data_IF_097219968279
#
_entry.id   IF_097219968279
#
_cell.length_a   1.000
_cell.length_b   1.000
_cell.length_c   1.000
_cell.angle_alpha   90.00
_cell.angle_beta   90.00
_cell.angle_gamma   90.00
#
_symmetry.space_group_name_H-M   'P 1'
#
loop_
_entity.id
_entity.type
_entity.pdbx_description
1 polymer ?
#
# COMPACT_ATOMS: atom_id res chain seq x y z
N UNK A 1 -38.87 -19.67 -20.59
CA UNK A 1 -38.90 -18.52 -19.70
C UNK A 1 -36.90 -19.27 -18.83
N UNK A 2 -36.39 -20.07 -19.00
CA UNK A 2 -35.19 -20.45 -18.71
C UNK A 2 -33.71 -19.35 -19.56
N UNK A 3 -33.95 -19.30 -20.99
CA UNK A 3 -33.19 -18.39 -21.79
C UNK A 3 -33.12 -16.98 -20.73
N UNK A 4 -33.89 -16.23 -20.77
CA UNK A 4 -33.91 -15.19 -20.47
C UNK A 4 -33.26 -15.00 -19.29
N UNK A 5 -33.53 -15.51 -17.75
CA UNK A 5 -32.77 -16.09 -16.55
C UNK A 5 -31.09 -16.30 -16.85
N UNK A 6 -31.25 -17.24 -17.65
CA UNK A 6 -29.39 -17.83 -17.78
C UNK A 6 -28.69 -16.07 -18.34
N UNK A 7 -29.63 -15.51 -19.40
CA UNK A 7 -28.66 -13.79 -19.62
C UNK A 7 -28.78 -12.99 -18.56
N UNK A 8 -29.77 -12.94 -18.17
CA UNK A 8 -29.45 -11.50 -16.65
C UNK A 8 -28.53 -12.48 -16.19
N UNK A 9 -28.12 -13.40 -15.87
CA UNK A 9 -26.80 -14.19 -14.59
C UNK A 9 -25.85 -14.22 -15.09
N UNK A 10 -25.69 -14.19 -16.48
CA UNK A 10 -24.44 -14.35 -17.37
C UNK A 10 -23.84 -12.27 -17.01
N UNK A 11 -25.24 -11.43 -17.61
CA UNK A 11 -24.86 -10.03 -17.37
C UNK A 11 -24.63 -9.68 -16.22
N UNK A 12 -25.12 -10.08 -14.77
CA UNK A 12 -25.11 -9.81 -13.22
C UNK A 12 -23.62 -10.17 -13.31
N UNK A 13 -23.31 -11.66 -13.44
CA UNK A 13 -21.86 -11.84 -13.06
C UNK A 13 -20.81 -11.26 -14.05
N UNK A 14 -20.81 -10.77 -15.22
CA UNK A 14 -20.06 -9.91 -15.89
C UNK A 14 -19.87 -8.42 -15.23
N UNK A 15 -21.31 -7.76 -14.79
CA UNK A 15 -21.30 -6.63 -13.97
C UNK A 15 -20.34 -6.61 -13.14
N UNK A 16 -20.58 -7.95 -12.20
CA UNK A 16 -19.72 -8.44 -10.65
C UNK A 16 -18.24 -8.09 -11.09
N UNK A 17 -17.93 -9.03 -11.77
CA UNK A 17 -16.40 -8.68 -12.49
C UNK A 17 -15.58 -7.99 -12.52
N UNK A 18 -16.70 -6.54 -13.29
CA UNK A 18 -16.36 -5.40 -13.74
C UNK A 18 -15.90 -4.44 -12.77
N UNK A 19 -16.64 -4.69 -11.80
CA UNK A 19 -16.75 -3.95 -10.04
C UNK A 19 -15.57 -4.23 -9.49
N UNK A 20 -14.77 -5.56 -9.39
CA UNK A 20 -14.13 -6.19 -8.81
C UNK A 20 -12.45 -5.01 -8.50
N UNK A 21 -13.09 -3.84 -7.42
CA UNK A 21 -11.38 -3.26 -7.43
C UNK A 21 -10.40 -4.07 -6.56
N UNK A 22 -8.88 -3.37 -7.56
CA UNK A 22 -8.01 -4.35 -7.68
C UNK A 22 -7.31 -4.40 -6.28
N UNK A 23 -6.94 -5.78 -5.96
CA UNK A 23 -6.54 -5.79 -4.28
C UNK A 23 -5.33 -6.24 -3.93
N UNK A 24 -4.65 -5.48 -5.12
CA UNK A 24 -3.54 -5.55 -4.67
C UNK A 24 -2.77 -4.70 -3.94
N UNK A 25 -2.01 -5.02 -3.45
CA UNK A 25 -1.39 -4.08 -2.39
C UNK A 25 -0.45 -2.54 -3.07
N UNK A 26 -1.41 -1.77 -1.79
CA UNK A 26 -0.86 0.08 -2.79
C UNK A 26 0.56 -0.07 -2.23
N UNK A 27 1.74 -0.21 -3.21
CA UNK A 27 3.22 0.25 -3.19
C UNK A 27 3.23 1.52 -3.56
N UNK A 28 3.85 2.47 -2.59
CA UNK A 28 4.53 3.77 -2.88
C UNK A 28 5.59 3.65 -4.39
N UNK A 29 5.45 4.73 -5.20
CA UNK A 29 6.10 4.93 -6.61
C UNK A 29 5.15 4.28 -7.28
N UNK A 30 4.13 4.21 -7.38
CA UNK A 30 2.95 3.55 -8.91
C UNK A 30 3.26 4.60 -9.74
N UNK A 31 4.10 3.96 -11.02
CA UNK A 31 4.20 4.60 -12.25
C UNK A 31 3.03 5.17 -12.99
N UNK A 32 1.70 4.49 -12.55
CA UNK A 32 0.56 4.87 -12.82
C UNK A 32 0.07 6.58 -12.37
N UNK A 33 0.51 6.89 -11.28
CA UNK A 33 0.40 8.10 -10.39
C UNK A 33 1.37 8.97 -10.97
N UNK A 34 0.99 10.29 -11.89
CA UNK A 34 1.69 11.01 -12.34
C UNK A 34 2.61 11.73 -11.12
N UNK A 35 1.88 12.33 -9.65
CA UNK A 35 2.65 12.65 -8.46
C UNK A 35 4.08 11.85 -8.12
N UNK A 36 4.05 10.74 -7.96
CA UNK A 36 4.94 9.75 -7.59
C UNK A 36 6.26 9.66 -8.50
N UNK A 37 5.83 10.06 -9.91
CA UNK A 37 6.95 10.35 -11.27
C UNK A 37 7.85 11.62 -10.68
N UNK A 38 7.21 11.96 -10.14
CA UNK A 38 8.05 13.83 -9.77
C UNK A 38 8.70 13.59 -8.71
N UNK A 39 8.71 12.68 -7.54
CA UNK A 39 9.50 12.40 -6.48
C UNK A 39 11.17 11.49 -6.36
N UNK A 40 12.43 12.14 -6.46
CA UNK A 40 13.66 11.87 -6.65
C UNK A 40 13.78 10.02 -6.11
N UNK A 41 12.71 10.30 -4.97
CA UNK A 41 12.68 9.07 -4.41
C UNK A 41 12.33 7.79 -5.00
N UNK A 42 11.72 8.15 -6.03
CA UNK A 42 10.77 7.28 -6.99
C UNK A 42 11.86 6.90 -8.05
N UNK A 43 12.92 7.66 -8.06
CA UNK A 43 13.68 7.64 -9.70
C UNK A 43 14.88 6.22 -9.30
N UNK A 44 14.83 5.14 -9.49
CA UNK A 44 15.24 4.20 -9.67
C UNK A 44 17.34 3.98 -10.00
N UNK A 45 17.47 5.21 -10.91
CA UNK A 45 18.21 5.62 -11.89
C UNK A 45 19.31 6.06 -10.87
N UNK A 46 18.89 7.00 -10.02
CA UNK A 46 19.99 8.22 -8.67
C UNK A 46 20.44 6.78 -7.91
N UNK A 47 21.57 7.05 -6.60
CA UNK A 47 21.90 6.72 -5.77
C UNK A 47 20.60 6.47 -4.61
N UNK A 48 20.93 5.64 -3.75
CA UNK A 48 19.81 4.82 -3.02
C UNK A 48 20.22 6.15 -1.82
N UNK A 49 21.14 6.69 -1.24
CA UNK A 49 21.43 7.84 -0.55
C UNK A 49 21.09 9.09 -0.89
N UNK A 50 20.46 9.64 -1.82
CA UNK A 50 19.82 10.65 -2.99
C UNK A 50 18.51 9.96 -2.53
N UNK A 51 17.66 9.09 -2.65
CA UNK A 51 16.33 9.15 -2.80
C UNK A 51 16.11 9.09 -0.99
N UNK A 52 16.87 8.68 -0.15
CA UNK A 52 16.39 8.13 1.22
C UNK A 52 16.93 10.05 1.37
N UNK A 53 17.40 10.69 1.10
CA UNK A 53 17.94 11.82 1.60
C UNK A 53 16.24 13.06 1.30
N UNK A 54 16.04 12.76 -0.31
CA UNK A 54 14.89 13.79 -0.73
C UNK A 54 13.88 12.69 -0.13
N UNK A 55 13.19 11.94 0.31
CA UNK A 55 12.16 11.21 1.19
C UNK A 55 12.35 12.03 2.42
N UNK A 56 13.31 11.76 2.96
CA UNK A 56 13.31 12.28 4.58
C UNK A 56 13.30 13.69 5.23
N UNK A 57 13.98 14.27 3.53
CA UNK A 57 13.66 16.24 3.50
C UNK A 57 12.30 16.46 2.78
N UNK A 58 11.46 15.85 3.07
CA UNK A 58 10.33 16.07 2.71
C UNK A 58 9.41 15.59 3.72
N UNK A 59 9.76 14.90 4.62
CA UNK A 59 8.77 14.86 5.69
C UNK A 59 8.51 16.08 7.34
N UNK A 60 7.24 16.69 7.19
CA UNK A 60 7.64 17.09 8.31
C UNK A 60 8.33 16.45 9.69
N UNK A 61 8.35 17.41 10.93
CA UNK A 61 9.16 16.67 12.06
C UNK A 61 8.32 15.74 12.81
N UNK A 62 6.70 15.90 12.78
CA UNK A 62 5.76 15.20 12.83
C UNK A 62 5.39 13.97 12.39
N UNK A 63 5.49 13.68 10.89
CA UNK A 63 5.56 12.41 10.00
C UNK A 63 7.07 12.03 10.52
N UNK A 64 8.41 12.90 10.33
CA UNK A 64 9.24 12.06 10.99
C UNK A 64 9.26 11.09 12.22
N UNK A 65 8.90 12.19 13.10
CA UNK A 65 8.58 11.68 14.78
C UNK A 65 7.67 10.23 14.51
N UNK A 66 5.81 9.79 13.79
CA UNK A 66 5.67 9.15 13.50
C UNK A 66 6.14 7.59 13.45
N UNK A 67 7.30 7.95 12.07
CA UNK A 67 7.81 6.65 11.54
C UNK A 67 8.62 6.27 12.78
N UNK A 68 9.30 6.28 13.84
CA UNK A 68 10.07 6.22 14.91
C UNK A 68 9.38 4.74 15.37
N UNK A 69 8.46 4.25 15.30
CA UNK A 69 7.36 3.15 15.81
C UNK A 69 7.53 1.76 14.92
N UNK A 70 7.51 0.50 15.32
CA UNK A 70 6.84 -0.66 14.63
C UNK A 70 5.59 0.12 13.79
N UNK A 71 4.90 0.34 14.21
CA UNK A 71 3.23 0.92 13.55
C UNK A 71 3.29 2.10 12.93
N UNK A 72 4.29 1.90 11.77
CA UNK A 72 4.74 3.52 10.89
C UNK A 72 2.67 4.01 10.13
N UNK A 73 2.51 4.88 10.81
CA UNK A 73 1.56 5.89 9.68
C UNK A 73 1.74 5.80 8.11
N UNK A 74 1.10 5.74 7.56
CA UNK A 74 0.50 5.95 6.42
C UNK A 74 1.12 7.71 6.03
N UNK A 75 1.57 7.96 4.99
CA UNK A 75 1.91 9.21 4.58
C UNK A 75 0.97 10.00 3.70
N UNK A 76 -0.36 10.04 3.21
CA UNK A 76 -0.79 10.22 2.24
C UNK A 76 -0.34 10.99 1.15
N UNK A 77 -0.04 12.95 1.74
CA UNK A 77 0.85 13.31 0.67
C UNK A 77 1.74 13.06 -0.43
N UNK A 78 2.51 11.67 0.20
CA UNK A 78 3.74 11.07 -0.56
C UNK A 78 3.36 9.78 -1.25
N UNK A 79 2.24 9.57 -1.40
CA UNK A 79 1.66 8.23 -1.41
C UNK A 79 2.26 6.93 -1.05
N UNK A 80 2.63 7.38 0.36
CA UNK A 80 3.42 6.04 1.37
C UNK A 80 2.31 5.62 2.05
N UNK A 81 2.13 4.38 1.81
CA UNK A 81 1.22 3.37 2.63
C UNK A 81 1.88 3.17 4.16
N UNK A 82 1.11 2.79 4.80
CA UNK A 82 1.52 2.60 6.52
C UNK A 82 2.06 1.35 6.20
N UNK A 83 3.54 1.36 7.34
CA UNK A 83 4.78 0.04 7.47
C UNK A 83 4.63 -0.74 8.54
N UNK A 84 4.74 -1.98 8.89
CA UNK A 84 5.11 -2.73 10.20
C UNK A 84 6.80 -3.06 10.63
N UNK A 85 7.40 -2.59 10.69
CA UNK A 85 8.81 -2.61 11.06
C UNK A 85 9.13 -3.65 11.62
N UNK A 86 8.51 -4.61 12.70
CA UNK A 86 8.61 -5.76 13.20
C UNK A 86 8.17 -6.98 12.34
N UNK A 87 9.25 -7.58 12.36
CA UNK A 87 9.16 -9.19 11.66
C UNK A 87 9.49 -10.06 12.11
N UNK A 88 8.91 -10.92 12.29
CA UNK A 88 9.87 -12.10 13.35
C UNK A 88 10.05 -13.69 12.44
N UNK A 89 11.58 -14.31 12.03
CA UNK A 89 12.17 -15.12 11.46
C UNK A 89 12.68 -16.14 11.43
N UNK A 90 13.03 -16.25 13.38
CA UNK A 90 13.57 -16.93 14.31
C UNK A 90 14.29 -18.50 13.76
N UNK A 91 13.56 -19.38 13.53
CA UNK A 91 13.18 -20.41 12.51
C UNK A 91 12.00 -20.40 11.47
N UNK A 92 12.11 -19.72 10.58
CA UNK A 92 11.03 -19.45 9.70
C UNK A 92 10.01 -18.75 10.12
N UNK A 93 9.61 -17.62 9.03
CA UNK A 93 8.63 -16.66 8.99
C UNK A 93 7.58 -16.75 10.24
N UNK A 94 7.27 -15.90 11.62
CA UNK A 94 6.69 -16.20 12.05
C UNK A 94 4.93 -15.25 12.14
N UNK A 95 4.09 -15.33 12.35
CA UNK A 95 2.53 -14.38 12.17
C UNK A 95 2.55 -13.45 13.76
N UNK A 96 3.44 -13.87 14.47
CA UNK A 96 3.76 -12.97 15.54
C UNK A 96 3.80 -11.20 15.47
N UNK A 97 5.09 -11.27 14.66
CA UNK A 97 5.13 -9.66 13.97
C UNK A 97 4.17 -9.65 13.36
N UNK A 98 3.26 -8.52 12.99
CA UNK A 98 2.36 -7.46 12.44
C UNK A 98 3.27 -7.59 10.88
N UNK A 99 4.50 -7.47 11.04
CA UNK A 99 4.95 -6.95 9.22
C UNK A 99 5.44 -7.99 8.41
N UNK A 100 4.84 -9.65 9.02
CA UNK A 100 4.60 -10.21 7.71
C UNK A 100 3.67 -10.30 6.77
N UNK A 101 1.96 -9.35 7.32
CA UNK A 101 1.25 -9.01 6.17
C UNK A 101 1.19 -7.27 6.10
N UNK A 102 1.44 -7.39 4.76
CA UNK A 102 0.71 -6.08 3.98
C UNK A 102 -0.31 -5.62 4.40
N UNK A 103 -0.17 -4.56 4.70
CA UNK A 103 -1.92 -4.04 4.94
C UNK A 103 -2.00 -3.38 4.04
N UNK A 104 -3.56 -3.41 3.50
CA UNK A 104 -4.09 -3.08 2.25
C UNK A 104 -4.61 -1.35 3.26
N UNK A 105 -4.66 -0.69 2.41
CA UNK A 105 -4.97 0.36 2.41
C UNK A 105 -6.60 0.76 2.85
N UNK A 106 -7.65 0.07 2.90
CA UNK A 106 -8.91 -0.15 2.53
C UNK A 106 -9.46 -0.12 4.18
N UNK A 107 -8.66 -0.83 5.46
CA UNK A 107 -9.08 -1.63 6.23
C UNK A 107 -8.76 -0.24 7.89
N UNK A 108 -9.28 1.22 7.96
CA UNK A 108 -9.70 1.60 9.19
C UNK A 108 -10.09 1.35 10.23
N UNK A 109 -9.53 -0.13 11.05
CA UNK A 109 -10.15 -0.79 12.21
C UNK A 109 -8.83 -0.30 12.96
N UNK A 110 -9.30 0.71 13.20
CA UNK A 110 -9.25 1.23 14.86
C UNK A 110 -9.35 0.22 15.66
N UNK A 111 -8.46 -0.20 16.18
CA UNK A 111 -8.18 -1.14 17.26
C UNK A 111 -6.71 -1.02 18.20
N UNK A 112 -6.93 -0.03 18.76
CA UNK A 112 -6.54 -0.09 20.46
C UNK A 112 -7.30 -1.14 20.73
#
# INVERSE_FOLDING_TARGET
MTFNTLVLLNLACLVTLLLTESTQPHFPCDPSNPQTKSYAFCETSIPIACRVEDLVTRLTVEEKAAQLVNSAPAIPRLDMPAYKWWSEALHGVSSHGKGVRHQLSSDHSHRV
#
